data_IF_962436434011
#
_entry.id   IF_962436434011
#
_cell.length_a   1.000
_cell.length_b   1.000
_cell.length_c   1.000
_cell.angle_alpha   90.00
_cell.angle_beta   90.00
_cell.angle_gamma   90.00
#
_symmetry.space_group_name_H-M   'P 1'
#
loop_
_entity.id
_entity.type
_entity.pdbx_description
1 polymer ?
#
# COMPACT_ATOMS: atom_id res chain seq x y z
N UNK A 1 9.93 -24.30 -15.47
CA UNK A 1 10.84 -23.85 -16.01
C UNK A 1 11.09 -22.17 -15.26
N UNK A 2 11.80 -21.61 -14.02
CA UNK A 2 12.39 -20.96 -13.39
C UNK A 2 12.95 -19.74 -14.36
N UNK A 3 12.42 -18.52 -15.20
CA UNK A 3 13.29 -17.76 -15.68
C UNK A 3 13.24 -16.44 -14.17
N UNK A 4 14.94 -16.90 -13.76
CA UNK A 4 14.82 -15.55 -12.67
C UNK A 4 15.17 -14.45 -13.93
N UNK A 5 14.35 -12.75 -13.64
CA UNK A 5 14.81 -11.73 -13.92
C UNK A 5 15.71 -10.77 -12.92
N UNK A 6 16.54 -10.57 -13.58
CA UNK A 6 17.67 -9.63 -12.37
C UNK A 6 17.08 -7.89 -12.24
N UNK A 7 16.44 -7.56 -11.04
CA UNK A 7 16.43 -6.54 -11.24
C UNK A 7 17.07 -5.58 -10.18
N UNK A 8 17.22 -4.21 -10.59
CA UNK A 8 18.01 -3.52 -9.51
C UNK A 8 17.82 -3.15 -8.71
N UNK A 9 18.57 -3.31 -7.20
CA UNK A 9 18.08 -3.29 -5.65
C UNK A 9 17.66 -1.67 -5.37
N UNK A 10 17.95 -0.60 -6.18
CA UNK A 10 17.11 0.99 -5.90
C UNK A 10 16.32 0.35 -6.61
N UNK A 11 15.54 -0.19 -7.48
CA UNK A 11 13.94 -0.43 -7.87
C UNK A 11 13.18 -1.36 -7.07
N UNK A 12 13.74 -2.09 -6.74
CA UNK A 12 13.08 -3.04 -5.26
C UNK A 12 12.89 -2.33 -4.31
N UNK A 13 13.55 -0.92 -3.84
CA UNK A 13 14.00 0.04 -2.60
C UNK A 13 12.36 1.06 -2.95
N UNK A 14 12.50 1.48 -4.27
CA UNK A 14 11.49 2.50 -4.71
C UNK A 14 10.39 2.05 -4.83
N UNK A 15 9.85 0.28 -4.89
CA UNK A 15 8.39 -0.51 -4.22
C UNK A 15 8.33 -0.73 -3.41
N UNK A 16 9.56 -0.85 -1.90
CA UNK A 16 9.37 -1.03 -0.68
C UNK A 16 8.96 0.80 -0.59
N UNK A 17 8.94 1.62 -0.74
CA UNK A 17 8.55 2.85 -0.64
C UNK A 17 7.65 3.55 -0.81
N UNK A 18 6.88 2.33 -2.14
CA UNK A 18 5.55 2.83 -2.78
C UNK A 18 4.65 3.21 -2.01
N UNK A 19 4.02 4.22 -1.89
CA UNK A 19 2.93 4.65 -0.28
C UNK A 19 1.92 5.30 -1.32
N UNK A 20 0.73 5.60 -0.94
CA UNK A 20 -0.52 6.14 -1.24
C UNK A 20 0.29 8.10 -1.23
N UNK A 21 -0.16 8.40 -2.36
CA UNK A 21 -0.04 10.68 -2.42
C UNK A 21 -0.35 10.83 -0.78
N UNK A 22 0.13 11.87 -0.21
CA UNK A 22 0.24 12.71 0.58
C UNK A 22 -1.34 13.07 1.04
N UNK A 23 -2.44 13.57 -0.06
CA UNK A 23 -3.72 14.27 -0.03
C UNK A 23 -5.01 12.35 -0.14
N UNK A 24 -4.29 11.69 -0.95
CA UNK A 24 -4.76 10.02 -0.74
C UNK A 24 -4.97 9.46 1.15
N UNK A 25 -3.32 9.73 1.49
CA UNK A 25 -3.63 9.29 2.87
C UNK A 25 -4.50 9.83 3.59
N UNK A 26 -4.42 11.21 3.78
CA UNK A 26 -4.97 12.14 4.39
C UNK A 26 -6.35 12.22 4.43
N UNK A 27 -6.79 11.93 3.18
CA UNK A 27 -8.89 11.06 2.51
C UNK A 27 -8.36 9.86 3.15
N UNK A 28 -7.80 9.21 3.30
CA UNK A 28 -8.22 7.84 3.87
C UNK A 28 -8.28 7.56 5.41
N UNK A 29 -7.75 8.72 5.94
CA UNK A 29 -7.68 8.64 7.26
C UNK A 29 -8.55 9.77 7.91
N UNK A 30 -9.15 10.48 7.45
CA UNK A 30 -10.26 11.06 7.45
C UNK A 30 -11.84 10.27 7.22
N UNK A 31 -12.03 9.15 5.99
CA UNK A 31 -12.59 8.46 6.22
C UNK A 31 -13.09 7.29 7.12
N UNK A 32 -11.63 6.82 7.56
CA UNK A 32 -12.02 6.17 8.94
C UNK A 32 -11.95 6.64 9.93
N UNK A 33 -12.03 7.89 9.99
CA UNK A 33 -12.03 8.85 11.67
C UNK A 33 -13.92 8.82 11.73
N UNK A 34 -14.28 9.28 10.45
CA UNK A 34 -15.75 9.63 10.26
C UNK A 34 -16.29 8.23 10.66
N UNK A 35 -15.99 7.32 9.63
CA UNK A 35 -16.28 5.92 9.92
C UNK A 35 -16.71 5.63 11.52
N UNK A 36 -15.90 5.64 12.24
CA UNK A 36 -15.61 4.78 13.77
C UNK A 36 -17.14 5.98 14.46
N UNK A 37 -17.40 7.08 13.96
CA UNK A 37 -18.21 7.94 14.40
C UNK A 37 -19.57 7.81 13.56
N UNK A 38 -19.56 6.27 12.72
CA UNK A 38 -21.07 6.43 11.81
C UNK A 38 -21.23 7.23 10.76
N UNK A 39 -20.14 8.19 10.95
CA UNK A 39 -21.14 10.14 10.00
C UNK A 39 -20.64 9.51 8.56
N UNK A 40 -20.39 8.33 8.24
CA UNK A 40 -20.30 8.55 6.81
C UNK A 40 -21.67 8.00 5.85
N UNK A 41 -21.42 9.24 4.39
CA UNK A 41 -22.66 9.11 3.55
C UNK A 41 -22.60 7.44 3.04
N UNK A 42 -23.16 7.12 1.98
CA UNK A 42 -23.06 5.83 1.37
C UNK A 42 -22.01 5.67 0.59
N UNK A 43 -21.70 6.95 -0.57
CA UNK A 43 -20.62 7.01 -1.26
C UNK A 43 -19.01 6.81 -0.20
N UNK A 44 -18.95 7.87 0.88
CA UNK A 44 -17.72 7.51 1.74
C UNK A 44 -17.36 6.54 1.96
N UNK A 45 -18.49 5.27 2.08
CA UNK A 45 -18.32 4.19 2.54
C UNK A 45 -17.95 2.92 1.30
N UNK A 46 -18.36 3.07 0.51
CA UNK A 46 -17.75 2.55 -1.09
C UNK A 46 -16.39 3.51 -1.32
N UNK A 47 -16.19 4.67 -0.85
CA UNK A 47 -14.60 4.56 -1.29
C UNK A 47 -13.90 4.56 -0.38
N UNK A 48 -14.15 4.30 1.11
CA UNK A 48 -13.32 4.12 2.30
C UNK A 48 -12.56 2.52 1.75
N UNK A 49 -13.88 2.00 1.69
CA UNK A 49 -13.78 -0.01 1.14
C UNK A 49 -12.51 0.44 -0.10
N UNK A 50 -12.72 0.53 -1.02
CA UNK A 50 -11.72 0.80 -2.09
C UNK A 50 -10.41 1.42 -1.62
N UNK A 51 -10.05 2.82 -1.10
CA UNK A 51 -8.72 3.01 -0.52
C UNK A 51 -7.85 2.20 0.58
N UNK A 52 -9.10 1.17 1.28
CA UNK A 52 -8.59 0.38 2.27
C UNK A 52 -8.30 -0.87 1.83
N UNK A 53 -9.12 -1.20 0.95
CA UNK A 53 -8.08 -2.58 -0.02
C UNK A 53 -7.48 -2.10 -0.84
N UNK A 54 -6.93 -1.00 -1.55
CA UNK A 54 -5.41 -0.42 -2.12
C UNK A 54 -4.37 0.04 -1.12
N UNK A 55 -4.80 -0.04 -0.02
CA UNK A 55 -3.71 0.33 1.39
C UNK A 55 -3.09 -1.42 1.70
N UNK A 56 -4.10 -2.40 1.59
CA UNK A 56 -3.54 -3.62 1.95
C UNK A 56 -3.10 -4.09 0.88
N UNK A 57 -2.97 -3.69 -0.44
CA UNK A 57 -1.93 -4.51 -1.21
C UNK A 57 -1.10 -3.75 -1.67
N UNK A 58 -0.73 -2.20 -1.25
CA UNK A 58 0.55 -1.40 -1.04
C UNK A 58 1.44 -1.80 -0.03
N UNK A 59 0.72 -2.30 1.27
CA UNK A 59 1.24 -3.16 2.27
C UNK A 59 1.81 -4.46 2.05
N UNK A 60 1.30 -5.34 1.32
CA UNK A 60 1.50 -6.14 1.33
C UNK A 60 2.63 -6.56 0.40
N UNK A 61 3.02 -5.76 -0.64
CA UNK A 61 3.73 -5.34 -1.92
C UNK A 61 5.12 -4.68 -1.57
N UNK A 62 5.12 -3.96 -0.39
CA UNK A 62 5.99 -3.57 0.74
C UNK A 62 6.82 -4.30 1.17
N UNK A 63 6.24 -5.23 2.01
CA UNK A 63 6.44 -6.52 2.59
C UNK A 63 7.13 -7.19 1.93
N UNK A 64 6.67 -7.39 0.26
CA UNK A 64 7.36 -8.36 -0.16
C UNK A 64 8.74 -8.18 -0.67
N UNK A 65 8.65 -6.71 -1.51
CA UNK A 65 9.89 -5.76 -1.46
C UNK A 65 11.13 -5.93 -0.35
N UNK A 66 10.91 -5.37 0.74
CA UNK A 66 11.28 -5.08 1.81
C UNK A 66 12.18 -7.19 2.19
N UNK A 67 11.12 -7.85 2.07
CA UNK A 67 11.68 -9.26 1.78
C UNK A 67 12.77 -9.83 0.98
N UNK A 68 12.89 -9.30 0.17
CA UNK A 68 13.72 -9.30 -1.89
C UNK A 68 14.87 -8.74 -1.29
N UNK A 69 15.07 -7.48 -0.80
CA UNK A 69 15.86 -7.03 0.37
C UNK A 69 16.77 -7.51 1.29
N UNK A 70 15.88 -8.23 2.23
CA UNK A 70 16.78 -9.05 3.27
C UNK A 70 17.39 -10.29 2.58
N UNK A 71 16.95 -10.64 1.64
CA UNK A 71 17.26 -11.62 1.27
C UNK A 71 18.70 -11.79 0.28
N UNK A 72 18.35 -10.22 -0.03
CA UNK A 72 19.67 -10.18 -1.08
C UNK A 72 20.47 -10.02 -0.62
N UNK A 73 21.48 -10.18 0.74
CA UNK A 73 22.43 -9.78 1.76
C UNK A 73 22.58 -11.16 2.21
N UNK A 74 22.11 -12.27 1.98
CA UNK A 74 22.70 -13.65 2.57
C UNK A 74 23.34 -14.41 1.63
#
# INVERSE_FOLDING_TARGET
MSGSIKVPAEWVKAVGAFRFPEETDRRLRWLMDQNNDGALTAEQREELASLAELSEELSLLRGEALSLLGDSHA
#
